data_IF_079008763767
#
_entry.id   IF_079008763767
#
_cell.length_a   1.000
_cell.length_b   1.000
_cell.length_c   1.000
_cell.angle_alpha   90.00
_cell.angle_beta   90.00
_cell.angle_gamma   90.00
#
_symmetry.space_group_name_H-M   'P 1'
#
loop_
_entity.id
_entity.type
_entity.pdbx_description
1 polymer ?
#
# COMPACT_ATOMS: atom_id res chain seq x y z
N UNK A 1 25.86 40.59 16.59
CA UNK A 1 25.27 40.54 15.26
C UNK A 1 25.85 39.22 14.58
N UNK A 2 24.48 38.70 13.98
CA UNK A 2 25.24 37.28 13.62
C UNK A 2 25.14 37.97 11.95
N UNK A 3 27.06 37.14 11.06
CA UNK A 3 27.53 37.68 9.95
C UNK A 3 26.25 36.68 9.12
N UNK A 4 25.74 37.51 7.84
CA UNK A 4 25.19 36.63 7.08
C UNK A 4 25.69 35.68 6.32
N UNK A 5 24.90 34.62 5.53
CA UNK A 5 25.80 33.44 5.50
C UNK A 5 26.26 34.18 4.03
N UNK A 6 27.84 34.08 3.40
CA UNK A 6 28.55 33.83 2.47
C UNK A 6 28.06 33.45 1.29
N UNK A 7 28.26 33.44 -0.06
CA UNK A 7 27.90 33.47 -1.07
C UNK A 7 27.56 31.37 -1.06
N UNK A 8 28.99 30.92 -0.79
CA UNK A 8 29.33 29.23 -1.11
C UNK A 8 28.38 28.54 0.00
N UNK A 9 28.07 29.12 1.12
CA UNK A 9 27.45 28.77 2.11
C UNK A 9 25.81 28.33 1.99
N UNK A 10 25.22 29.98 1.87
CA UNK A 10 24.07 29.34 0.88
C UNK A 10 23.97 28.93 0.13
N UNK A 11 24.92 28.89 -1.19
CA UNK A 11 24.70 27.72 -2.16
C UNK A 11 24.94 26.42 -2.48
N UNK A 12 25.56 26.10 -0.92
CA UNK A 12 25.47 24.54 -0.52
C UNK A 12 24.19 24.20 0.30
N UNK A 13 23.80 25.24 1.22
CA UNK A 13 22.40 25.29 2.15
C UNK A 13 21.33 24.56 0.87
N UNK A 14 21.23 25.24 0.03
CA UNK A 14 19.81 25.23 -1.01
C UNK A 14 20.30 23.92 -1.84
N UNK A 15 21.45 23.23 -1.64
CA UNK A 15 21.49 22.18 -2.59
C UNK A 15 21.32 21.18 -1.68
N UNK A 16 21.26 20.72 -0.25
CA UNK A 16 21.27 20.01 0.88
C UNK A 16 20.06 19.67 0.59
N UNK A 17 19.02 20.94 0.70
CA UNK A 17 17.57 21.23 0.51
C UNK A 17 17.01 20.48 -0.40
N UNK A 18 17.25 20.77 -1.71
CA UNK A 18 16.71 20.10 -2.68
C UNK A 18 16.72 18.54 -2.54
N UNK A 19 18.26 18.13 -2.17
CA UNK A 19 17.87 16.59 -2.12
C UNK A 19 17.32 16.54 -1.08
N UNK A 20 17.63 16.44 -0.09
CA UNK A 20 16.06 15.77 0.88
C UNK A 20 14.96 15.66 0.67
N UNK A 21 14.71 16.99 -0.20
CA UNK A 21 13.18 17.11 -0.66
C UNK A 21 13.20 15.77 -1.93
N UNK A 22 13.77 15.70 -2.38
CA UNK A 22 14.08 14.46 -4.06
C UNK A 22 13.77 13.14 -2.74
N UNK A 23 14.71 12.94 -2.06
CA UNK A 23 14.51 11.75 -1.33
C UNK A 23 13.38 11.54 -0.48
N UNK A 24 12.50 12.60 0.10
CA UNK A 24 11.64 12.75 0.54
C UNK A 24 10.33 11.98 -0.64
N UNK A 25 10.66 12.78 -1.40
CA UNK A 25 9.64 12.65 -2.53
C UNK A 25 9.90 10.90 -2.77
N UNK A 26 10.77 10.68 -3.33
CA UNK A 26 11.52 8.72 -3.21
C UNK A 26 10.68 7.94 -2.08
N UNK A 27 10.93 8.30 -0.89
CA UNK A 27 10.61 7.48 0.16
C UNK A 27 8.45 7.65 -0.05
N UNK A 28 8.00 8.61 -0.48
CA UNK A 28 7.18 8.55 -0.27
C UNK A 28 6.02 7.79 -1.58
N UNK A 29 6.68 7.87 -2.54
CA UNK A 29 6.30 7.31 -3.94
C UNK A 29 6.73 5.22 -3.60
N UNK A 30 8.10 5.16 -2.99
CA UNK A 30 8.26 3.87 -2.58
C UNK A 30 7.12 3.09 -1.62
N UNK A 31 6.33 3.91 -0.73
CA UNK A 31 5.62 3.82 0.01
C UNK A 31 3.59 3.66 -0.18
N UNK A 32 3.32 4.60 -1.38
CA UNK A 32 2.21 4.35 -2.18
C UNK A 32 2.60 3.29 -2.67
N UNK A 33 3.32 3.22 -3.93
CA UNK A 33 3.61 1.47 -4.31
C UNK A 33 3.43 0.42 -3.17
N UNK A 34 3.85 0.21 -2.13
CA UNK A 34 3.93 -0.54 -1.59
C UNK A 34 2.52 -0.76 -0.68
N UNK A 35 1.67 0.24 -0.59
CA UNK A 35 0.55 0.19 -0.01
C UNK A 35 0.13 -0.19 -1.40
N UNK A 36 -0.21 0.24 -2.29
CA UNK A 36 -1.05 -1.08 -3.80
C UNK A 36 -0.78 -2.03 -3.96
N UNK A 37 0.60 -2.48 -3.37
CA UNK A 37 1.38 -3.94 -3.67
C UNK A 37 0.33 -5.25 -2.69
N UNK A 38 0.45 -4.12 -1.74
CA UNK A 38 -0.40 -4.64 -0.09
C UNK A 38 -1.66 -4.95 -0.31
N UNK A 39 -2.42 -4.08 -0.50
CA UNK A 39 -3.89 -3.98 -1.45
C UNK A 39 -4.65 -5.06 -2.37
N UNK A 40 -3.65 -5.28 -3.61
CA UNK A 40 -3.71 -6.12 -3.94
C UNK A 40 -3.44 -7.88 -3.71
N UNK A 41 -2.54 -7.71 -2.84
CA UNK A 41 -2.14 -9.27 -2.38
C UNK A 41 -3.38 -9.52 -1.23
N UNK A 42 -3.61 -8.78 -0.51
CA UNK A 42 -5.00 -8.73 0.21
C UNK A 42 -6.30 -9.09 -0.32
N UNK A 43 -6.42 -8.58 -1.72
CA UNK A 43 -7.58 -8.87 -2.84
C UNK A 43 -7.53 -10.65 -3.14
N UNK A 44 -6.28 -10.64 -3.54
CA UNK A 44 -5.46 -11.94 -4.19
C UNK A 44 -5.33 -12.80 -2.99
N UNK A 45 -5.32 -12.57 -1.92
CA UNK A 45 -5.50 -13.89 -0.33
C UNK A 45 -7.43 -14.34 -0.46
N UNK A 46 -7.92 -13.29 -0.33
CA UNK A 46 -9.62 -13.34 -0.38
C UNK A 46 -10.07 -13.82 -1.33
N UNK A 47 -9.45 -13.98 -2.96
CA UNK A 47 -9.88 -14.43 -4.03
C UNK A 47 -9.61 -16.22 -3.86
N UNK A 48 -8.21 -16.47 -3.02
CA UNK A 48 -7.42 -17.91 -3.24
C UNK A 48 -8.45 -18.41 -2.56
N UNK A 49 -8.84 -17.51 -1.10
CA UNK A 49 -9.70 -18.48 0.14
C UNK A 49 -10.68 -18.73 -0.51
N UNK A 50 -11.84 -17.90 -1.36
CA UNK A 50 -12.88 -18.15 -2.08
C UNK A 50 -13.24 -19.39 -3.31
N UNK A 51 -11.88 -19.23 -3.59
CA UNK A 51 -11.59 -20.77 -4.78
C UNK A 51 -11.34 -22.00 -3.54
N UNK A 52 -10.67 -22.04 -2.93
CA UNK A 52 -10.65 -22.77 -1.85
C UNK A 52 -12.02 -23.66 -1.42
N UNK A 53 -12.62 -22.20 -0.68
CA UNK A 53 -14.06 -22.73 -0.31
C UNK A 53 -15.09 -23.00 -1.48
N UNK A 54 -14.78 -22.95 -2.65
CA UNK A 54 -15.92 -23.33 -3.90
C UNK A 54 -15.73 -24.50 -3.91
N UNK A 55 -13.94 -25.19 -4.30
CA UNK A 55 -13.41 -26.57 -4.47
C UNK A 55 -13.72 -27.44 -3.46
N UNK A 56 -14.33 -27.27 -2.63
CA UNK A 56 -14.75 -28.27 -1.53
C UNK A 56 -16.10 -28.75 -2.08
N UNK A 57 -15.71 -30.52 -1.85
CA UNK A 57 -17.13 -31.35 -2.88
C UNK A 57 -18.17 -31.28 -1.77
N UNK A 58 -17.93 -31.48 -0.48
CA UNK A 58 -18.70 -31.15 1.08
C UNK A 58 -19.62 -30.41 0.93
N UNK A 59 -20.61 -30.02 1.83
CA UNK A 59 -21.82 -28.79 1.84
C UNK A 59 -20.81 -28.13 2.97
N UNK A 60 -21.40 -27.24 2.23
CA UNK A 60 -20.60 -26.16 3.07
C UNK A 60 -20.96 -25.54 4.86
N UNK A 61 -20.71 -25.71 5.76
CA UNK A 61 -21.57 -25.86 6.87
C UNK A 61 -21.89 -24.21 7.05
N UNK A 62 -23.48 -23.96 7.84
CA UNK A 62 -23.90 -22.32 7.46
C UNK A 62 -22.79 -21.20 8.10
N UNK A 63 -22.05 -21.27 8.86
CA UNK A 63 -21.00 -20.51 8.76
C UNK A 63 -20.13 -20.50 7.97
N UNK A 64 -19.38 -21.11 7.15
CA UNK A 64 -18.53 -21.46 5.57
C UNK A 64 -19.51 -20.51 4.21
N UNK A 65 -21.49 -21.19 4.41
CA UNK A 65 -22.04 -20.11 3.29
C UNK A 65 -21.79 -18.62 3.72
N UNK A 66 -22.09 -18.39 4.87
CA UNK A 66 -22.10 -17.26 5.52
C UNK A 66 -20.85 -16.37 4.70
N UNK A 67 -20.08 -16.44 5.04
CA UNK A 67 -18.27 -16.36 4.79
C UNK A 67 -18.73 -16.13 3.39
N UNK A 68 -18.73 -17.44 3.13
CA UNK A 68 -18.09 -17.28 0.79
C UNK A 68 -19.42 -16.12 0.41
N UNK A 69 -20.75 -16.07 1.19
CA UNK A 69 -21.38 -14.75 -0.03
C UNK A 69 -20.78 -13.95 0.84
N UNK A 70 -20.10 -13.22 2.21
CA UNK A 70 -19.45 -11.85 2.69
C UNK A 70 -18.33 -11.82 1.08
N UNK A 71 -17.62 -12.82 1.47
CA UNK A 71 -16.54 -12.82 0.60
C UNK A 71 -16.93 -12.60 -0.89
N UNK A 72 -18.07 -12.72 -1.44
CA UNK A 72 -18.46 -12.32 -2.84
C UNK A 72 -18.78 -10.98 -2.75
N UNK A 73 -19.91 -10.52 -2.03
CA UNK A 73 -20.04 -9.32 -1.96
C UNK A 73 -19.10 -8.15 -1.94
N UNK A 74 -17.90 -8.49 -1.35
CA UNK A 74 -16.98 -7.83 -0.91
C UNK A 74 -15.71 -7.67 -2.15
N UNK A 75 -16.20 -8.98 -2.85
CA UNK A 75 -15.28 -8.95 -4.11
C UNK A 75 -16.08 -8.33 -5.26
N UNK A 76 -17.23 -9.10 -5.44
CA UNK A 76 -17.78 -8.94 -6.15
C UNK A 76 -18.73 -7.64 -6.52
N UNK A 77 -18.84 -7.05 -5.49
CA UNK A 77 -19.82 -5.50 -5.75
C UNK A 77 -19.22 -4.13 -5.01
N UNK A 78 -17.74 -4.04 -4.72
CA UNK A 78 -16.88 -3.50 -4.40
C UNK A 78 -16.28 -2.49 -5.54
#
# INVERSE_FOLDING_TARGET
>A
MKRPAGVKAAKASGKKTVAKENAMKEFHSMLSLKQQDLAVKDRMSKMRLLESLIAKKDPLVEYEEALKKKLVDELMLS
#
